data_IF_122228403754
#
_entry.id   IF_122228403754
#
_cell.length_a   1.000
_cell.length_b   1.000
_cell.length_c   1.000
_cell.angle_alpha   90.00
_cell.angle_beta   90.00
_cell.angle_gamma   90.00
#
_symmetry.space_group_name_H-M   'P 1'
#
loop_
_entity.id
_entity.type
_entity.pdbx_description
1 polymer ?
#
# COMPACT_ATOMS: atom_id res chain seq x y z
N UNK A 1 -46.05 19.68 -75.91
CA UNK A 1 -46.43 19.59 -74.53
C UNK A 1 -45.37 19.34 -73.76
N UNK A 2 -44.45 19.98 -73.18
CA UNK A 2 -42.52 19.58 -72.62
C UNK A 2 -43.21 19.88 -71.23
N UNK A 3 -42.83 18.75 -70.72
CA UNK A 3 -42.66 19.26 -69.27
C UNK A 3 -41.42 19.09 -68.58
N UNK A 4 -40.92 19.65 -67.69
CA UNK A 4 -39.29 20.11 -67.58
C UNK A 4 -39.50 19.71 -65.76
N UNK A 5 -38.75 18.84 -65.39
CA UNK A 5 -38.62 18.89 -63.85
C UNK A 5 -37.36 19.26 -63.44
N UNK A 6 -37.30 20.59 -62.84
CA UNK A 6 -35.73 20.99 -62.25
C UNK A 6 -35.85 20.01 -60.88
N UNK A 7 -34.94 19.57 -61.07
CA UNK A 7 -34.18 19.07 -59.62
C UNK A 7 -33.25 20.26 -59.00
N UNK A 8 -34.08 20.41 -57.74
CA UNK A 8 -33.15 21.63 -56.84
C UNK A 8 -32.23 20.61 -56.05
N UNK A 9 -30.63 21.28 -56.57
CA UNK A 9 -29.43 20.22 -55.71
C UNK A 9 -30.15 20.94 -54.43
N UNK A 10 -29.62 19.69 -53.06
CA UNK A 10 -29.24 19.95 -51.88
C UNK A 10 -28.32 20.26 -51.62
N UNK A 11 -27.60 21.00 -50.88
CA UNK A 11 -26.73 21.37 -50.42
C UNK A 11 -25.49 20.17 -50.12
N UNK A 12 -24.41 20.18 -50.20
CA UNK A 12 -23.56 19.15 -49.46
C UNK A 12 -23.13 19.62 -48.29
N UNK A 13 -23.83 20.64 -47.67
CA UNK A 13 -22.74 21.04 -46.21
C UNK A 13 -23.85 20.64 -45.22
N UNK A 14 -24.89 19.00 -45.01
CA UNK A 14 -25.71 18.56 -44.39
C UNK A 14 -24.49 17.11 -43.67
N UNK A 15 -23.71 16.23 -44.77
CA UNK A 15 -23.45 15.55 -45.19
C UNK A 15 -21.65 15.01 -44.31
N UNK A 16 -21.36 16.58 -44.07
CA UNK A 16 -19.80 16.75 -42.77
C UNK A 16 -20.41 17.09 -41.78
N UNK A 17 -21.57 17.14 -41.00
CA UNK A 17 -21.84 17.11 -39.73
C UNK A 17 -22.05 15.85 -39.11
N UNK A 18 -22.29 15.07 -39.91
CA UNK A 18 -22.71 13.12 -39.18
C UNK A 18 -21.14 12.42 -39.39
N UNK A 19 -20.54 12.48 -40.23
CA UNK A 19 -18.92 11.99 -40.23
C UNK A 19 -18.38 12.50 -38.92
N UNK A 20 -18.36 13.57 -38.21
CA UNK A 20 -17.43 14.38 -36.94
C UNK A 20 -18.19 13.75 -35.79
N UNK A 21 -19.49 12.84 -35.63
CA UNK A 21 -19.76 12.41 -33.87
C UNK A 21 -19.90 11.07 -34.06
N UNK A 22 -18.82 10.53 -35.30
CA UNK A 22 -18.28 8.74 -34.94
C UNK A 22 -17.16 8.80 -34.39
N UNK A 23 -16.02 9.82 -34.23
CA UNK A 23 -14.62 9.84 -33.50
C UNK A 23 -14.97 9.62 -32.03
N UNK A 24 -14.90 8.85 -31.65
CA UNK A 24 -14.38 8.03 -30.57
C UNK A 24 -14.83 9.02 -29.37
N UNK A 25 -15.53 8.78 -28.56
CA UNK A 25 -15.83 9.26 -27.06
C UNK A 25 -14.93 7.92 -26.45
N UNK A 26 -13.90 8.83 -25.60
CA UNK A 26 -12.72 8.01 -25.22
C UNK A 26 -13.48 7.49 -24.03
N UNK A 27 -14.07 6.04 -24.17
CA UNK A 27 -14.23 5.11 -22.86
C UNK A 27 -14.25 5.63 -22.36
N UNK A 28 -14.70 5.94 -21.07
CA UNK A 28 -14.10 6.32 -19.73
C UNK A 28 -14.07 4.76 -18.95
N UNK A 29 -13.42 4.86 -18.95
CA UNK A 29 -13.29 3.39 -18.02
C UNK A 29 -13.62 3.80 -16.88
N UNK A 30 -14.73 3.02 -16.03
CA UNK A 30 -15.26 3.68 -15.10
C UNK A 30 -13.92 3.09 -14.00
N UNK A 31 -13.64 4.14 -12.81
CA UNK A 31 -12.59 3.43 -12.31
C UNK A 31 -13.02 2.54 -10.79
N UNK A 32 -12.14 1.60 -10.45
CA UNK A 32 -12.60 0.86 -9.70
C UNK A 32 -12.90 1.00 -8.35
N UNK A 33 -14.42 1.22 -7.74
CA UNK A 33 -14.63 1.74 -6.35
C UNK A 33 -15.71 0.89 -6.19
N UNK A 34 -15.91 0.75 -4.35
CA UNK A 34 -17.15 0.72 -3.92
C UNK A 34 -17.04 1.70 -2.97
N UNK A 35 -18.31 1.49 -2.80
CA UNK A 35 -18.62 2.66 -1.34
C UNK A 35 -17.74 3.07 -0.37
N UNK A 36 -17.11 4.08 -0.29
CA UNK A 36 -16.27 4.45 0.56
C UNK A 36 -14.76 4.36 0.85
N UNK A 37 -14.29 3.66 -1.19
CA UNK A 37 -13.09 2.50 -1.19
C UNK A 37 -12.79 2.74 -2.41
N UNK A 38 -11.67 3.54 -2.79
CA UNK A 38 -10.78 3.49 -4.54
C UNK A 38 -9.53 2.36 -3.85
N UNK A 39 -9.35 1.30 -4.75
CA UNK A 39 -8.63 0.55 -5.05
C UNK A 39 -7.50 1.13 -6.05
N UNK A 40 -6.31 1.92 -5.44
CA UNK A 40 -4.89 2.20 -6.25
C UNK A 40 -4.11 1.30 -6.60
N UNK A 41 -3.22 1.17 -7.74
CA UNK A 41 -2.29 0.24 -8.24
C UNK A 41 -0.89 1.66 -8.58
N UNK A 42 -0.14 0.92 -8.06
CA UNK A 42 1.32 1.41 -9.29
C UNK A 42 1.83 0.10 -9.74
N UNK A 43 1.69 0.25 -11.54
CA UNK A 43 1.79 -0.49 -12.55
C UNK A 43 3.37 0.06 -12.84
N UNK A 44 4.19 -0.96 -12.74
CA UNK A 44 5.58 -0.86 -12.53
C UNK A 44 5.68 -0.53 -14.22
N UNK A 45 6.59 0.85 -14.12
CA UNK A 45 6.52 1.01 -16.16
C UNK A 45 7.70 0.09 -16.79
N UNK A 46 7.06 0.03 -18.02
CA UNK A 46 8.18 -0.96 -18.62
C UNK A 46 7.50 -2.46 -18.44
N UNK A 47 6.29 -2.66 -17.68
CA UNK A 47 5.87 -4.01 -17.85
C UNK A 47 4.88 -4.56 -18.35
N UNK A 48 4.10 -5.66 -18.80
CA UNK A 48 3.23 -5.82 -19.73
C UNK A 48 1.93 -6.34 -18.54
N UNK A 49 2.05 -5.47 -17.21
CA UNK A 49 0.93 -5.58 -16.23
C UNK A 49 0.19 -4.31 -16.68
N UNK A 50 -1.31 -4.08 -16.87
CA UNK A 50 -2.21 -3.36 -17.07
C UNK A 50 -4.13 -3.96 -16.25
N UNK A 51 -3.67 -2.54 -15.90
CA UNK A 51 -5.20 -2.23 -14.75
C UNK A 51 -5.82 -1.17 -15.06
N UNK A 52 -6.49 -0.87 -15.99
CA UNK A 52 -6.83 0.46 -16.81
C UNK A 52 -8.27 0.84 -16.11
N UNK A 53 -8.77 -0.16 -15.48
CA UNK A 53 -9.72 0.04 -14.27
C UNK A 53 -9.27 0.99 -12.89
N UNK A 54 -7.93 1.20 -12.92
CA UNK A 54 -7.31 1.57 -11.38
C UNK A 54 -6.26 2.59 -11.52
N UNK A 55 -6.39 3.76 -10.90
CA UNK A 55 -5.60 4.87 -11.05
C UNK A 55 -4.49 4.83 -10.14
N UNK A 56 -3.55 5.47 -10.76
CA UNK A 56 -2.56 5.08 -10.14
C UNK A 56 -2.04 6.51 -9.43
N UNK A 57 -1.38 6.25 -8.14
CA UNK A 57 -1.41 6.61 -6.70
C UNK A 57 -1.01 8.01 -6.87
N UNK A 58 -0.35 8.38 -8.01
CA UNK A 58 0.50 9.68 -8.19
C UNK A 58 -0.75 11.00 -8.39
N UNK A 59 -2.04 10.20 -9.49
CA UNK A 59 -2.66 11.10 -10.04
C UNK A 59 -4.31 11.16 -8.68
N UNK A 60 -4.16 10.42 -7.95
CA UNK A 60 -4.83 10.57 -6.56
C UNK A 60 -4.16 11.00 -5.53
N UNK A 61 -2.91 11.26 -5.21
CA UNK A 61 -2.27 11.64 -4.32
C UNK A 61 -2.39 13.47 -4.69
N UNK A 62 -2.38 13.60 -5.53
CA UNK A 62 -2.32 15.21 -6.42
C UNK A 62 -3.45 15.84 -6.59
N UNK A 63 -4.54 14.83 -6.61
CA UNK A 63 -5.91 15.28 -6.45
C UNK A 63 -6.39 15.53 -5.23
N UNK A 64 -6.01 14.70 -4.29
CA UNK A 64 -6.06 14.85 -2.47
C UNK A 64 -6.00 16.06 -2.37
N UNK A 65 -4.35 16.53 -2.79
CA UNK A 65 -3.63 17.24 -1.98
C UNK A 65 -4.42 18.85 -2.50
N UNK A 66 -4.56 18.76 -3.84
CA UNK A 66 -4.93 19.87 -4.87
C UNK A 66 -6.74 20.01 -3.65
N UNK A 67 -7.29 19.37 -3.56
CA UNK A 67 -8.33 19.04 -2.91
C UNK A 67 -8.37 19.48 -1.57
N UNK A 68 -7.82 19.67 -0.68
CA UNK A 68 -7.45 20.06 0.73
C UNK A 68 -7.52 21.71 0.74
N UNK A 69 -8.29 21.81 1.94
CA UNK A 69 -8.52 23.00 2.02
C UNK A 69 -8.17 23.55 3.83
N UNK A 70 -8.09 22.61 4.71
CA UNK A 70 -8.10 22.93 5.78
C UNK A 70 -6.51 22.19 6.72
N UNK A 71 -6.56 21.05 6.42
CA UNK A 71 -5.26 20.57 6.73
C UNK A 71 -5.06 19.28 5.99
N UNK A 72 -3.76 18.94 5.87
CA UNK A 72 -2.81 17.66 5.82
C UNK A 72 -2.37 16.70 6.53
N UNK A 73 -2.35 16.03 6.84
CA UNK A 73 -1.98 14.82 7.77
C UNK A 73 -1.32 13.72 7.32
N UNK A 74 0.19 13.33 7.01
CA UNK A 74 0.98 13.02 6.61
C UNK A 74 1.75 11.47 7.14
N UNK A 75 1.75 10.52 7.47
CA UNK A 75 3.25 9.71 7.93
C UNK A 75 3.84 8.59 7.25
N UNK A 76 4.90 8.22 7.58
CA UNK A 76 5.78 8.17 6.52
C UNK A 76 7.15 7.25 6.80
N UNK A 77 7.78 6.13 6.74
CA UNK A 77 8.78 5.85 6.81
C UNK A 77 10.02 6.73 6.40
N UNK A 78 9.80 6.96 5.52
CA UNK A 78 11.07 7.94 4.38
C UNK A 78 10.47 8.97 3.54
N UNK A 79 11.31 9.37 2.82
CA UNK A 79 11.19 9.96 1.80
C UNK A 79 12.05 10.18 0.83
N UNK A 80 12.15 9.93 -0.75
CA UNK A 80 12.46 10.21 -2.19
C UNK A 80 12.08 10.96 -3.33
N UNK A 81 12.59 11.85 -3.34
CA UNK A 81 12.21 12.06 -5.00
C UNK A 81 13.35 12.10 -6.19
N UNK A 82 13.42 11.97 -7.86
CA UNK A 82 14.13 12.30 -8.35
C UNK A 82 13.50 13.42 -9.31
N UNK A 83 14.73 13.98 -9.67
CA UNK A 83 13.64 14.98 -11.09
C UNK A 83 12.88 14.04 -12.32
N UNK A 84 12.30 14.94 -12.02
CA UNK A 84 11.51 14.62 -13.63
C UNK A 84 10.22 13.63 -13.24
N UNK A 85 10.46 12.78 -12.06
CA UNK A 85 9.40 11.74 -11.62
C UNK A 85 7.96 12.05 -11.07
N UNK A 86 7.77 11.23 -11.10
CA UNK A 86 6.32 11.70 -10.44
C UNK A 86 5.58 11.97 -8.83
N UNK A 87 6.79 11.74 -8.58
CA UNK A 87 6.89 11.81 -7.06
C UNK A 87 7.28 13.48 -6.90
N UNK A 88 8.32 14.15 -7.78
CA UNK A 88 8.24 15.60 -8.03
C UNK A 88 6.95 16.70 -8.07
N UNK A 89 5.97 16.09 -9.06
CA UNK A 89 4.51 16.68 -9.18
C UNK A 89 3.75 16.69 -8.03
N UNK A 90 3.65 15.20 -7.33
CA UNK A 90 3.14 15.23 -5.74
C UNK A 90 3.62 16.50 -4.94
N UNK A 91 4.94 16.08 -4.89
CA UNK A 91 5.36 17.63 -3.71
C UNK A 91 5.11 19.06 -4.34
N UNK A 92 5.39 19.05 -5.61
CA UNK A 92 4.23 20.33 -6.39
C UNK A 92 3.14 20.67 -5.68
N UNK A 93 2.01 19.52 -5.53
CA UNK A 93 0.69 19.73 -5.51
C UNK A 93 0.87 19.85 -4.11
N UNK A 94 1.56 19.46 -2.78
CA UNK A 94 1.72 19.56 -1.76
C UNK A 94 2.03 21.12 -1.80
N UNK A 95 3.24 21.05 -2.27
CA UNK A 95 3.78 22.69 -2.08
C UNK A 95 2.30 23.72 -2.32
N UNK A 96 2.04 23.41 -3.72
CA UNK A 96 0.48 24.47 -3.50
C UNK A 96 -0.43 24.49 -2.50
N UNK A 97 -0.59 23.63 -1.87
CA UNK A 97 -1.99 23.57 -0.86
C UNK A 97 -1.27 23.99 -0.08
N UNK A 98 -0.06 23.94 0.80
CA UNK A 98 0.77 25.05 2.02
C UNK A 98 0.47 26.40 1.03
N UNK A 99 0.70 26.93 0.13
CA UNK A 99 0.46 28.29 -0.81
C UNK A 99 -0.63 28.67 -0.49
N UNK A 100 -1.65 27.91 -0.50
CA UNK A 100 -3.59 27.95 0.05
C UNK A 100 -3.32 28.21 1.45
N UNK A 101 -2.45 27.84 1.96
CA UNK A 101 -2.58 27.88 3.86
C UNK A 101 -3.46 26.84 4.19
N UNK A 102 -3.49 25.60 3.76
CA UNK A 102 -3.72 24.47 4.01
C UNK A 102 -2.52 24.13 5.02
N UNK A 103 -2.80 23.79 6.25
CA UNK A 103 -1.70 23.27 7.45
C UNK A 103 -1.66 21.50 7.11
N UNK A 104 -0.15 21.61 6.59
CA UNK A 104 0.58 20.36 6.54
C UNK A 104 1.30 19.82 7.96
N UNK A 105 0.99 18.87 8.43
CA UNK A 105 1.45 17.71 9.28
C UNK A 105 2.16 16.68 8.72
N UNK A 106 3.97 16.56 8.69
CA UNK A 106 4.30 15.67 8.74
C UNK A 106 4.98 14.64 9.27
N UNK A 107 4.97 13.71 9.46
CA UNK A 107 5.47 12.77 10.37
C UNK A 107 6.50 11.76 10.04
N UNK A 108 7.71 11.55 9.99
CA UNK A 108 8.72 11.10 9.80
C UNK A 108 9.13 9.72 10.80
N UNK A 109 9.72 8.40 10.16
CA UNK A 109 10.60 7.39 11.20
C UNK A 109 11.66 8.22 11.57
N UNK A 110 12.50 8.20 12.12
CA UNK A 110 13.61 8.50 12.42
C UNK A 110 14.73 7.60 12.24
N UNK A 111 14.58 6.09 11.87
CA UNK A 111 15.36 5.41 11.61
C UNK A 111 15.17 5.44 9.64
N UNK A 112 14.48 5.76 9.19
CA UNK A 112 14.13 6.35 7.73
C UNK A 112 14.30 7.37 7.24
N UNK A 113 14.83 8.50 8.34
CA UNK A 113 15.94 9.45 7.76
C UNK A 113 17.54 9.02 6.78
N UNK A 114 17.91 8.06 7.45
CA UNK A 114 18.70 7.55 6.74
C UNK A 114 18.55 6.98 5.02
N UNK A 115 17.30 6.77 4.73
CA UNK A 115 16.80 6.14 3.21
C UNK A 115 16.15 7.28 2.95
N UNK A 116 15.79 8.27 3.59
CA UNK A 116 15.28 9.56 2.59
C UNK A 116 16.42 10.43 2.15
N UNK A 117 15.73 10.64 0.87
CA UNK A 117 16.91 11.81 0.31
C UNK A 117 16.99 13.27 0.72
N UNK A 118 18.39 13.96 1.13
CA UNK A 118 18.62 14.91 1.84
C UNK A 118 17.91 16.12 1.37
N UNK A 119 17.83 16.32 -0.14
CA UNK A 119 17.25 17.51 -1.09
C UNK A 119 15.66 17.47 -0.95
N UNK A 120 15.14 16.36 -1.19
CA UNK A 120 13.82 16.31 -0.83
C UNK A 120 13.36 16.49 0.36
N UNK A 121 14.21 16.09 1.31
CA UNK A 121 13.84 16.88 3.23
C UNK A 121 13.86 18.39 3.14
N UNK A 122 14.84 18.65 2.35
CA UNK A 122 14.74 20.48 2.55
C UNK A 122 13.85 20.77 2.15
N UNK A 123 13.29 20.24 0.35
CA UNK A 123 12.49 21.05 -0.12
C UNK A 123 10.95 20.80 0.63
N UNK A 124 10.77 19.49 1.35
CA UNK A 124 9.70 19.29 2.39
C UNK A 124 9.60 20.38 3.18
N UNK A 125 10.55 20.70 4.13
CA UNK A 125 10.99 22.08 5.07
C UNK A 125 10.58 23.21 4.69
N UNK A 126 10.85 23.57 2.94
CA UNK A 126 10.43 24.80 2.60
C UNK A 126 8.70 25.26 2.16
N UNK A 127 7.73 24.17 2.21
CA UNK A 127 6.71 24.15 2.31
C UNK A 127 6.04 24.98 3.10
N UNK A 128 5.71 26.35 2.38
CA UNK A 128 5.07 27.10 3.50
C UNK A 128 3.53 26.12 4.60
N UNK A 129 3.24 26.21 5.47
CA UNK A 129 2.45 25.71 6.37
C UNK A 129 2.51 24.27 6.86
N UNK A 130 3.97 24.00 6.30
CA UNK A 130 4.27 22.68 6.70
C UNK A 130 5.22 22.62 8.26
N UNK A 131 4.64 21.54 8.64
CA UNK A 131 5.53 21.29 9.83
C UNK A 131 6.03 19.93 10.14
N UNK A 132 7.13 19.41 9.82
CA UNK A 132 7.92 18.05 9.45
C UNK A 132 8.27 17.78 10.91
N UNK A 133 8.24 16.81 11.66
CA UNK A 133 8.36 16.30 13.09
C UNK A 133 8.92 14.33 12.72
N UNK A 134 9.97 14.10 13.11
CA UNK A 134 10.81 12.75 13.13
C UNK A 134 10.57 12.28 14.47
N UNK A 135 9.90 11.04 14.38
CA UNK A 135 9.34 9.97 15.94
C UNK A 135 10.45 9.29 15.63
N UNK A 136 11.27 9.15 17.19
CA UNK A 136 11.92 7.88 17.56
C UNK A 136 11.08 7.04 17.99
N UNK A 137 11.07 6.06 17.04
CA UNK A 137 9.50 4.87 17.44
C UNK A 137 10.38 4.09 18.27
N UNK A 138 11.60 3.63 18.05
CA UNK A 138 11.89 2.49 18.76
C UNK A 138 12.52 2.86 20.13
N UNK A 139 12.74 4.14 20.51
CA UNK A 139 13.17 4.65 21.90
C UNK A 139 11.81 4.76 22.52
N UNK A 140 10.49 4.98 21.81
CA UNK A 140 9.46 5.79 22.04
C UNK A 140 8.82 3.88 23.28
N UNK A 141 9.01 2.78 22.12
CA UNK A 141 8.37 2.08 22.27
C UNK A 141 9.15 0.43 22.36
N UNK A 142 10.57 0.81 22.58
CA UNK A 142 11.82 -0.31 22.82
C UNK A 142 12.28 -1.03 21.85
N UNK A 143 11.69 -1.00 20.56
CA UNK A 143 11.60 -1.41 19.29
C UNK A 143 11.02 -1.17 18.13
N UNK A 144 10.90 -1.41 17.02
CA UNK A 144 10.20 -1.32 15.72
C UNK A 144 10.57 0.16 15.43
N UNK A 145 9.75 0.49 14.12
CA UNK A 145 9.75 1.41 13.56
C UNK A 145 7.97 2.10 13.15
N UNK A 146 8.36 3.11 12.70
CA UNK A 146 6.82 3.64 11.89
C UNK A 146 7.05 2.95 10.51
N UNK A 147 6.67 1.78 9.84
CA UNK A 147 6.47 1.15 8.31
C UNK A 147 5.07 1.95 8.00
N UNK A 148 4.29 2.11 8.63
CA UNK A 148 2.48 2.60 7.89
C UNK A 148 3.31 4.01 7.35
N UNK A 149 2.32 3.97 5.75
CA UNK A 149 2.23 4.76 4.80
C UNK A 149 0.63 5.11 4.57
N UNK A 150 0.85 6.29 5.25
CA UNK A 150 -0.64 7.02 4.95
C UNK A 150 -0.92 7.91 5.08
N UNK A 151 -1.89 9.04 4.95
CA UNK A 151 -2.52 10.40 4.79
C UNK A 151 -4.02 10.66 5.26
N UNK A 152 -4.47 11.85 5.60
CA UNK A 152 -5.65 11.92 6.10
C UNK A 152 -5.81 13.28 5.50
N UNK A 153 -6.71 13.56 4.58
CA UNK A 153 -7.30 15.21 3.93
C UNK A 153 -8.23 15.61 4.81
N UNK A 154 -8.13 16.66 5.31
CA UNK A 154 -9.79 17.60 6.12
C UNK A 154 -10.19 17.07 6.97
N UNK A 155 -9.76 15.68 7.37
CA UNK A 155 -10.43 14.53 8.51
C UNK A 155 -11.59 14.03 7.82
N UNK A 156 -11.70 14.02 6.05
CA UNK A 156 -12.52 13.26 5.39
C UNK A 156 -12.63 12.41 4.64
N UNK A 157 -11.22 12.43 4.18
CA UNK A 157 -10.33 11.88 3.05
C UNK A 157 -9.07 11.22 3.57
N UNK A 158 -8.75 9.90 3.73
CA UNK A 158 -7.55 9.16 3.40
C UNK A 158 -6.75 8.43 2.48
N UNK A 159 -5.80 8.16 2.36
CA UNK A 159 -4.96 7.08 2.00
C UNK A 159 -4.18 6.19 2.52
N UNK A 160 -4.47 4.96 2.58
CA UNK A 160 -3.32 3.97 2.91
C UNK A 160 -2.90 2.78 2.16
N UNK A 161 -1.47 2.78 1.87
CA UNK A 161 -1.42 1.89 0.82
C UNK A 161 0.49 1.30 1.43
N UNK A 162 1.03 0.51 0.42
CA UNK A 162 2.23 0.46 0.50
C UNK A 162 3.04 1.05 -0.01
N UNK A 163 2.61 1.92 -0.73
CA UNK A 163 3.56 2.93 -1.13
C UNK A 163 4.37 3.74 -0.50
N UNK A 164 5.62 3.90 -0.40
CA UNK A 164 6.74 5.05 0.43
C UNK A 164 6.16 6.25 -0.75
N UNK A 165 6.85 7.50 0.45
CA UNK A 165 6.94 8.97 -0.23
C UNK A 165 8.09 8.65 -1.22
N UNK A 166 7.74 7.95 -2.28
CA UNK A 166 9.34 8.12 -2.78
C UNK A 166 9.20 7.58 -4.31
N UNK A 167 9.64 8.39 -4.86
CA UNK A 167 9.39 8.19 -6.66
C UNK A 167 9.39 6.83 -7.56
N UNK A 168 10.03 6.05 -6.94
CA UNK A 168 10.09 4.29 -7.03
C UNK A 168 9.10 3.94 -6.70
N UNK A 169 8.09 4.08 -6.04
CA UNK A 169 6.79 3.66 -5.34
C UNK A 169 5.74 4.23 -6.30
N UNK A 170 5.78 5.08 -6.78
CA UNK A 170 4.79 5.22 -7.62
C UNK A 170 5.63 5.36 -8.77
N UNK A 171 6.07 4.75 -9.42
CA UNK A 171 6.67 4.43 -11.32
C UNK A 171 6.84 2.84 -11.11
N UNK A 172 8.24 2.27 -10.06
CA UNK A 172 9.33 1.20 -10.68
C UNK A 172 8.72 0.08 -9.64
N UNK A 173 7.87 0.53 -8.60
CA UNK A 173 7.65 -0.56 -8.03
C UNK A 173 6.11 -1.19 -7.96
N UNK A 174 5.75 -3.07 -7.75
CA UNK A 174 4.45 -2.88 -7.93
C UNK A 174 4.15 -2.87 -6.64
N UNK A 175 3.16 -1.80 -6.51
CA UNK A 175 2.48 -1.39 -5.21
C UNK A 175 1.29 -1.27 -5.36
N UNK A 176 0.30 -1.77 -4.37
CA UNK A 176 -1.28 -1.09 -3.88
C UNK A 176 -2.05 -0.65 -2.36
N UNK A 177 -2.77 0.40 -2.88
CA UNK A 177 -3.36 1.11 -1.78
C UNK A 177 -4.88 1.23 -2.15
N UNK A 178 -4.84 2.10 -1.19
CA UNK A 178 -7.09 2.92 -0.65
C UNK A 178 -6.74 4.07 -0.68
N UNK A 179 -7.60 4.54 -1.67
CA UNK A 179 -8.13 6.49 -1.38
C UNK A 179 -10.01 5.55 -0.69
N UNK A 180 -9.71 6.66 0.45
CA UNK A 180 -11.16 6.21 1.69
C UNK A 180 -11.59 7.25 1.88
N UNK A 181 -13.13 7.39 1.68
CA UNK A 181 -14.19 8.47 2.09
C UNK A 181 -14.80 7.65 2.92
N UNK A 182 -14.97 6.47 3.33
CA UNK A 182 -15.95 5.79 4.76
C UNK A 182 -15.09 6.69 5.60
N UNK A 183 -16.90 7.52 6.23
CA UNK A 183 -16.05 7.82 7.70
C UNK A 183 -15.65 7.56 8.56
N UNK A 184 -15.68 6.17 8.94
CA UNK A 184 -15.22 5.84 10.33
C UNK A 184 -14.04 5.05 9.97
N UNK A 185 -13.55 4.84 9.40
CA UNK A 185 -12.02 4.53 8.70
C UNK A 185 -11.43 5.81 8.94
N UNK A 186 -12.15 6.74 8.08
CA UNK A 186 -10.74 7.85 8.20
C UNK A 186 -10.75 8.37 9.68
N UNK A 187 -11.70 8.53 10.16
CA UNK A 187 -11.53 8.38 11.77
C UNK A 187 -10.46 7.91 12.14
N UNK A 188 -10.64 6.57 12.30
CA UNK A 188 -10.04 6.07 12.93
C UNK A 188 -8.17 6.22 12.39
N UNK A 189 -8.14 6.56 11.24
CA UNK A 189 -6.74 6.81 10.78
C UNK A 189 -6.30 8.08 11.58
N UNK A 190 -6.77 8.84 11.49
CA UNK A 190 -6.72 10.21 11.95
C UNK A 190 -6.23 10.39 13.41
N UNK A 191 -6.73 9.60 14.20
CA UNK A 191 -7.01 9.02 15.33
C UNK A 191 -5.24 8.27 15.36
N UNK A 192 -5.22 7.32 14.78
CA UNK A 192 -3.68 6.71 14.52
C UNK A 192 -2.72 8.19 14.45
N UNK A 193 -3.05 8.35 13.31
CA UNK A 193 -1.84 9.76 13.14
C UNK A 193 -1.51 10.54 14.36
N UNK A 194 -2.52 11.37 14.77
CA UNK A 194 -2.96 12.30 16.08
C UNK A 194 -2.10 11.85 17.35
N UNK A 195 -1.84 10.07 17.31
CA UNK A 195 -1.57 9.50 18.62
C UNK A 195 -0.02 9.48 18.63
N UNK A 196 0.47 9.67 17.25
CA UNK A 196 1.65 9.41 16.63
C UNK A 196 2.37 10.59 16.27
N UNK A 197 1.41 11.61 16.41
CA UNK A 197 1.78 13.28 16.41
C UNK A 197 2.28 13.78 17.52
N UNK A 198 0.96 13.39 18.63
CA UNK A 198 1.35 13.74 20.05
C UNK A 198 2.76 12.96 21.05
N UNK A 199 2.84 11.59 20.22
CA UNK A 199 3.86 10.90 20.72
C UNK A 199 5.46 11.12 20.70
N UNK A 200 5.58 12.63 21.46
CA UNK A 200 7.30 12.62 21.17
C UNK A 200 7.62 12.41 22.28
N UNK A 201 9.20 12.39 22.71
CA UNK A 201 9.64 12.46 23.69
C UNK A 201 10.05 13.48 24.61
N UNK A 202 9.56 13.44 26.00
CA UNK A 202 8.68 14.93 27.17
C UNK A 202 10.51 15.39 26.84
N UNK A 203 10.47 16.83 26.38
CA UNK A 203 11.15 18.33 26.47
C UNK A 203 11.89 17.69 28.08
N UNK A 204 12.98 18.16 28.15
CA UNK A 204 13.86 18.41 29.69
C UNK A 204 13.24 19.07 30.31
N UNK A 205 12.48 19.87 29.69
CA UNK A 205 11.45 21.34 30.63
C UNK A 205 10.16 20.98 30.81
N UNK A 206 9.32 20.04 30.33
CA UNK A 206 8.20 19.39 30.24
C UNK A 206 7.48 18.96 31.59
N UNK A 207 7.12 19.60 32.54
CA UNK A 207 6.81 19.05 33.83
C UNK A 207 6.27 18.02 34.21
N UNK A 208 6.54 17.53 35.02
CA UNK A 208 6.33 16.16 35.36
C UNK A 208 4.94 15.60 36.18
N UNK A 209 3.77 16.57 35.90
CA UNK A 209 2.73 16.39 36.13
C UNK A 209 1.71 16.02 34.95
N UNK A 210 2.29 16.21 33.46
CA UNK A 210 1.77 15.57 32.15
C UNK A 210 1.85 13.82 32.47
N UNK A 211 3.38 13.71 32.83
CA UNK A 211 3.69 12.49 32.56
C UNK A 211 3.30 11.06 33.51
N UNK A 212 2.36 11.50 34.62
CA UNK A 212 1.42 10.92 35.20
C UNK A 212 -0.52 10.47 34.28
N UNK A 213 -0.91 11.41 33.41
CA UNK A 213 -1.72 10.85 32.55
C UNK A 213 -1.22 10.45 31.38
N UNK A 214 -0.01 10.56 31.05
CA UNK A 214 0.23 9.39 30.14
C UNK A 214 0.81 8.32 30.61
N UNK A 215 0.66 7.28 31.02
CA UNK A 215 0.62 6.34 31.60
C UNK A 215 -0.35 5.55 31.41
N UNK A 216 -1.12 5.45 30.41
CA UNK A 216 -1.67 4.82 30.03
C UNK A 216 -0.32 3.85 28.74
N UNK A 217 -0.47 2.88 28.74
CA UNK A 217 0.58 1.70 28.10
C UNK A 217 -0.04 2.30 26.41
N UNK A 218 0.34 3.00 26.06
CA UNK A 218 0.27 3.52 24.48
C UNK A 218 0.67 2.06 23.82
N UNK A 219 -0.60 1.52 23.25
CA UNK A 219 -0.06 0.49 22.56
C UNK A 219 0.05 1.23 20.72
N UNK A 220 1.54 1.08 20.77
CA UNK A 220 2.09 1.78 19.74
C UNK A 220 2.11 0.61 18.85
N UNK A 221 0.95 -0.48 18.64
CA UNK A 221 0.60 -1.50 17.87
C UNK A 221 0.45 -1.55 16.47
N UNK A 222 0.54 -2.28 15.47
CA UNK A 222 -0.06 -2.30 14.43
C UNK A 222 -1.52 -2.29 14.31
N UNK A 223 -2.64 -1.77 13.87
CA UNK A 223 -4.13 -1.42 13.94
C UNK A 223 -4.62 -2.00 12.41
N UNK A 224 -5.59 -2.53 12.83
CA UNK A 224 -6.43 -3.58 11.37
C UNK A 224 -7.78 -2.54 12.11
N UNK A 225 -7.96 -1.75 10.65
CA UNK A 225 -9.36 -1.06 10.40
C UNK A 225 -9.95 -2.01 9.81
N UNK A 226 -11.26 -2.59 10.43
CA UNK A 226 -12.16 -3.71 9.42
C UNK A 226 -13.35 -3.14 9.25
N UNK A 227 -13.46 -3.39 8.16
CA UNK A 227 -14.84 -3.05 7.62
C UNK A 227 -15.72 -3.91 6.95
N UNK A 228 -17.32 -3.76 7.01
CA UNK A 228 -18.29 -4.40 6.67
C UNK A 228 -19.43 -3.53 6.06
N UNK A 229 -20.14 -3.64 4.92
CA UNK A 229 -21.28 -3.61 4.56
C UNK A 229 -22.48 -3.68 5.50
N UNK A 230 -22.48 -4.94 6.02
CA UNK A 230 -23.58 -5.46 6.66
C UNK A 230 -23.76 -4.92 8.31
N UNK A 231 -23.11 -4.37 8.48
CA UNK A 231 -22.78 -3.52 10.29
C UNK A 231 -22.30 -2.61 10.12
N UNK A 232 -23.45 -1.34 10.40
CA UNK A 232 -23.03 -0.68 11.17
C UNK A 232 -22.34 -0.29 12.69
N UNK A 233 -22.24 -1.04 12.75
CA UNK A 233 -21.48 -1.19 13.85
C UNK A 233 -20.05 -1.97 13.60
N UNK A 234 -19.03 -1.12 13.87
CA UNK A 234 -17.41 -1.32 13.88
C UNK A 234 -17.00 -1.45 15.42
N UNK A 235 -17.48 -3.12 15.34
CA UNK A 235 -16.49 -3.19 16.93
C UNK A 235 -14.96 -2.83 16.75
N UNK A 236 -14.77 -1.65 17.47
CA UNK A 236 -13.13 -1.40 18.05
C UNK A 236 -12.79 -2.33 18.42
N UNK A 237 -11.93 -3.44 18.17
CA UNK A 237 -11.10 -4.09 18.63
C UNK A 237 -9.59 -3.36 17.74
N UNK A 238 -9.01 -2.24 18.44
CA UNK A 238 -7.85 -2.35 18.31
C UNK A 238 -7.11 -3.94 18.32
N UNK A 239 -6.79 -4.57 16.96
CA UNK A 239 -6.11 -5.75 17.21
C UNK A 239 -4.58 -5.08 18.31
N UNK A 240 -4.48 -4.42 19.02
CA UNK A 240 -3.35 -4.04 20.06
C UNK A 240 -2.49 -5.01 20.17
N UNK A 241 -2.99 -6.34 19.78
CA UNK A 241 -1.61 -7.70 20.18
C UNK A 241 -1.47 -8.26 18.65
N UNK A 242 -0.02 -8.66 17.59
CA UNK A 242 -0.15 -9.89 17.08
C UNK A 242 -0.16 -10.92 17.97
N UNK A 243 -0.94 -10.83 18.71
CA UNK A 243 -1.27 -12.15 19.57
C UNK A 243 -2.46 -13.11 18.91
N UNK A 244 -2.44 -14.50 18.69
CA UNK A 244 -3.66 -15.33 17.88
C UNK A 244 -4.56 -15.20 17.68
N UNK A 245 -5.22 -13.57 18.00
CA UNK A 245 -6.15 -13.34 18.23
C UNK A 245 -7.15 -12.32 16.68
N UNK A 246 -6.03 -11.72 15.71
CA UNK A 246 -6.23 -11.49 14.24
C UNK A 246 -6.66 -13.03 14.11
N UNK A 247 -7.28 -13.89 14.44
CA UNK A 247 -8.22 -14.74 13.94
C UNK A 247 -8.69 -14.79 13.44
N UNK A 248 -9.48 -13.85 13.12
CA UNK A 248 -10.47 -13.13 12.16
C UNK A 248 -10.00 -13.28 10.73
N UNK A 249 -9.29 -13.45 10.53
CA UNK A 249 -8.77 -13.23 8.87
C UNK A 249 -7.92 -14.49 8.49
N UNK A 250 -6.88 -15.27 9.57
CA UNK A 250 -6.19 -16.46 9.19
C UNK A 250 -6.91 -17.60 9.16
N UNK A 251 -7.83 -17.95 10.32
CA UNK A 251 -8.77 -18.94 10.95
C UNK A 251 -10.32 -19.13 9.56
N UNK A 252 -10.62 -18.57 8.78
CA UNK A 252 -11.85 -18.23 8.08
C UNK A 252 -11.51 -18.77 6.72
N UNK A 253 -10.75 -19.22 5.75
CA UNK A 253 -10.74 -19.60 4.73
C UNK A 253 -11.38 -21.10 4.36
N UNK A 254 -12.27 -21.41 3.80
CA UNK A 254 -12.70 -22.55 3.28
C UNK A 254 -11.94 -23.57 2.25
N UNK A 255 -12.13 -22.40 1.20
CA UNK A 255 -11.81 -22.95 0.07
C UNK A 255 -10.39 -22.46 -0.62
N UNK A 256 -10.33 -21.28 -0.46
CA UNK A 256 -9.84 -20.79 -1.32
C UNK A 256 -8.48 -19.23 -0.40
N UNK A 257 -7.35 -19.12 -0.56
CA UNK A 257 -6.74 -17.92 0.52
C UNK A 257 -5.45 -17.54 -1.07
N UNK A 258 -5.39 -16.18 -1.49
CA UNK A 258 -4.10 -15.74 -2.28
C UNK A 258 -3.99 -14.47 -1.83
N UNK A 259 -2.73 -14.62 -2.26
CA UNK A 259 -1.70 -13.56 -1.55
C UNK A 259 -0.57 -12.90 -2.47
N UNK A 260 -0.46 -11.51 -1.70
CA UNK A 260 0.82 -10.97 -2.57
C UNK A 260 1.89 -10.07 -1.83
N UNK A 261 2.73 -10.82 -1.07
CA UNK A 261 3.63 -10.14 -0.05
C UNK A 261 4.80 -9.55 -0.40
N UNK A 262 5.45 -8.53 -0.42
CA UNK A 262 6.82 -8.15 -0.39
C UNK A 262 7.69 -9.24 0.04
N UNK A 263 7.63 -9.15 1.43
CA UNK A 263 8.51 -10.24 2.16
C UNK A 263 7.58 -10.90 3.05
N UNK A 264 7.92 -12.50 3.23
CA UNK A 264 7.23 -13.62 4.14
C UNK A 264 8.27 -14.16 4.60
N UNK A 265 8.45 -14.11 6.09
CA UNK A 265 9.37 -15.13 6.49
C UNK A 265 9.15 -15.76 7.78
N UNK A 266 8.93 -16.78 8.53
CA UNK A 266 9.09 -16.92 10.08
C UNK A 266 9.80 -16.73 10.89
N UNK A 267 10.57 -15.71 10.78
CA UNK A 267 11.44 -14.82 11.75
C UNK A 267 11.40 -13.92 12.23
N UNK A 268 11.63 -12.81 13.04
CA UNK A 268 11.27 -11.54 13.81
C UNK A 268 12.94 -11.12 13.56
N UNK A 269 12.74 -9.44 13.40
CA UNK A 269 13.89 -8.64 13.61
C UNK A 269 14.17 -8.86 15.35
N UNK A 270 15.55 -9.19 15.78
CA UNK A 270 16.19 -8.82 17.42
C UNK A 270 16.47 -8.45 17.32
N UNK A 271 17.10 -7.68 18.57
CA UNK A 271 18.24 -7.11 19.20
C UNK A 271 19.61 -7.80 18.55
N UNK A 272 20.71 -7.17 18.73
CA UNK A 272 22.01 -7.97 18.36
C UNK A 272 22.12 -8.62 16.97
N UNK A 273 21.31 -8.05 15.76
CA UNK A 273 21.03 -8.91 14.45
C UNK A 273 20.37 -10.44 15.09
N UNK A 274 19.79 -10.87 16.12
CA UNK A 274 19.42 -11.85 16.06
C UNK A 274 17.90 -12.20 15.44
N UNK A 275 17.90 -13.08 15.02
CA UNK A 275 16.13 -13.66 14.33
C UNK A 275 15.17 -14.55 14.41
N UNK A 276 14.89 -14.18 15.87
CA UNK A 276 14.25 -15.20 16.51
C UNK A 276 12.61 -15.82 15.48
N UNK A 277 12.42 -16.95 16.01
CA UNK A 277 11.37 -17.68 15.05
C UNK A 277 10.32 -17.35 15.94
N UNK A 278 9.58 -16.64 14.25
CA UNK A 278 7.88 -16.02 14.42
C UNK A 278 7.30 -17.07 13.55
N UNK A 279 6.29 -18.07 13.97
CA UNK A 279 5.20 -19.02 12.94
C UNK A 279 4.06 -18.31 12.74
N UNK A 280 3.85 -17.37 13.47
CA UNK A 280 2.46 -17.00 13.43
C UNK A 280 1.70 -17.21 12.10
N UNK A 281 2.24 -16.45 10.99
CA UNK A 281 1.83 -16.74 9.91
C UNK A 281 2.17 -18.51 9.16
N UNK A 282 3.44 -18.62 9.03
CA UNK A 282 3.36 -20.05 8.48
C UNK A 282 2.44 -20.56 9.45
N UNK A 283 2.37 -21.06 10.61
CA UNK A 283 1.57 -21.93 11.15
C UNK A 283 0.08 -21.96 10.83
N UNK A 284 -0.50 -20.46 10.24
CA UNK A 284 -1.85 -20.27 10.05
C UNK A 284 -1.84 -20.80 8.43
N UNK A 285 -0.42 -20.52 7.54
CA UNK A 285 -0.92 -21.18 6.36
C UNK A 285 -1.08 -22.46 5.92
N UNK A 286 -0.29 -23.01 6.84
CA UNK A 286 -0.04 -24.36 6.92
C UNK A 286 -1.56 -25.41 7.54
N UNK A 287 -1.83 -24.24 8.71
CA UNK A 287 -3.16 -25.17 9.43
C UNK A 287 -3.88 -24.79 8.27
N UNK A 288 -4.34 -23.44 7.55
CA UNK A 288 -5.21 -23.68 6.83
C UNK A 288 -5.22 -24.69 5.33
N UNK A 289 -4.01 -25.10 4.60
CA UNK A 289 -3.64 -26.19 4.01
C UNK A 289 -4.29 -27.69 4.39
N UNK A 290 -3.76 -27.46 6.13
CA UNK A 290 -4.43 -28.90 6.27
C UNK A 290 -5.76 -29.26 6.26
N UNK A 291 -6.80 -28.48 6.19
CA UNK A 291 -8.17 -27.84 6.09
C UNK A 291 -8.47 -28.30 4.83
N UNK A 292 -7.42 -28.13 3.86
CA UNK A 292 -8.07 -28.55 2.54
C UNK A 292 -8.03 -26.53 1.32
N UNK A 293 -7.61 -25.70 2.22
CA UNK A 293 -7.84 -24.79 1.91
C UNK A 293 -6.69 -24.45 0.68
N UNK A 294 -7.35 -24.26 -0.94
CA UNK A 294 -6.08 -23.61 -1.66
C UNK A 294 -5.56 -22.51 -1.39
N UNK A 295 -3.99 -22.53 -1.56
CA UNK A 295 -3.33 -21.26 -0.71
C UNK A 295 -2.50 -20.69 -2.05
N UNK A 296 -1.98 -19.85 -2.79
CA UNK A 296 -1.61 -19.39 -3.85
C UNK A 296 -0.89 -17.87 -2.85
N UNK A 297 0.41 -18.16 -2.63
CA UNK A 297 1.73 -16.93 -2.46
C UNK A 297 2.57 -16.62 -3.41
N UNK A 298 1.90 -15.45 -3.82
CA UNK A 298 3.55 -14.53 -4.32
C UNK A 298 4.64 -14.13 -3.18
N UNK A 299 5.59 -13.86 -3.41
CA UNK A 299 6.67 -13.13 -2.98
C UNK A 299 7.68 -12.96 -3.88
N UNK A 300 8.36 -11.52 -3.56
CA UNK A 300 9.58 -10.54 -4.47
C UNK A 300 10.72 -11.84 -4.26
N UNK A 301 11.43 -11.90 -5.13
CA UNK A 301 12.52 -11.92 -5.45
C UNK A 301 13.59 -11.64 -4.05
N UNK A 302 13.34 -10.85 -3.12
CA UNK A 302 14.06 -10.50 -2.07
C UNK A 302 14.13 -11.10 -1.44
N UNK A 303 13.26 -12.39 -1.27
CA UNK A 303 13.23 -13.81 -0.53
C UNK A 303 14.00 -14.30 -0.69
N UNK A 304 14.62 -14.92 -1.69
CA UNK A 304 15.60 -15.94 -2.40
C UNK A 304 16.68 -15.95 -0.98
N UNK A 305 17.53 -15.14 -0.61
CA UNK A 305 17.97 -14.99 0.31
C UNK A 305 18.15 -16.62 1.14
N UNK A 306 18.84 -16.80 2.10
CA UNK A 306 18.84 -17.95 3.44
C UNK A 306 19.23 -16.91 4.54
N UNK A 307 18.10 -17.29 5.79
CA UNK A 307 17.85 -18.61 5.68
C UNK A 307 16.02 -18.47 5.11
N UNK A 308 15.74 -17.58 4.64
CA UNK A 308 13.76 -17.08 4.08
C UNK A 308 13.51 -17.90 3.15
N UNK A 309 14.93 -18.46 2.10
CA UNK A 309 14.19 -19.48 0.66
C UNK A 309 14.10 -20.73 1.42
N UNK A 310 14.53 -21.16 2.61
CA UNK A 310 14.33 -22.38 2.79
C UNK A 310 13.03 -22.78 3.46
N UNK A 311 12.17 -21.30 3.85
CA UNK A 311 11.24 -21.79 4.60
C UNK A 311 10.31 -22.00 3.54
N UNK A 312 10.41 -20.74 2.37
CA UNK A 312 9.46 -20.95 1.14
C UNK A 312 9.60 -22.24 0.72
N UNK A 313 10.48 -23.22 0.30
CA UNK A 313 10.39 -24.14 -0.05
C UNK A 313 10.00 -24.95 0.92
N UNK A 314 10.15 -25.44 2.22
CA UNK A 314 9.40 -26.09 3.42
C UNK A 314 8.00 -26.18 3.27
N UNK A 315 7.66 -24.52 2.83
CA UNK A 315 6.04 -24.01 2.57
C UNK A 315 5.26 -25.00 1.23
N UNK A 316 5.96 -24.65 0.55
CA UNK A 316 5.95 -25.22 -1.22
C UNK A 316 5.83 -26.41 -1.12
N UNK A 317 5.80 -27.55 -0.16
CA UNK A 317 5.98 -28.76 -0.23
C UNK A 317 4.94 -29.45 0.33
N UNK A 318 4.29 -28.46 1.66
CA UNK A 318 2.85 -28.32 2.34
C UNK A 318 1.81 -28.47 1.01
N UNK A 319 0.81 -29.92 1.01
CA UNK A 319 -0.20 -29.82 -0.09
C UNK A 319 -0.91 -29.08 0.17
N UNK A 320 -1.34 -28.55 -1.32
CA UNK A 320 -2.66 -27.02 -1.43
C UNK A 320 -2.15 -26.01 -1.16
N UNK A 321 -0.38 -25.74 -1.05
CA UNK A 321 -0.05 -24.82 -1.04
C UNK A 321 1.11 -24.64 -2.26
N UNK A 322 1.12 -23.18 -3.05
CA UNK A 322 1.81 -23.16 -3.83
C UNK A 322 2.48 -21.84 -3.78
N UNK A 323 3.79 -21.27 -3.76
CA UNK A 323 4.53 -20.16 -3.72
C UNK A 323 5.36 -20.16 -5.11
N UNK A 324 5.40 -19.10 -5.19
CA UNK A 324 5.73 -18.38 -6.79
C UNK A 324 6.85 -17.09 -6.29
N UNK A 325 8.15 -16.84 -6.84
CA UNK A 325 8.57 -15.65 -7.02
C UNK A 325 8.44 -15.25 -7.95
N UNK A 326 8.18 -13.79 -7.56
CA UNK A 326 7.89 -12.87 -8.87
C UNK A 326 9.45 -12.13 -8.69
N UNK A 327 9.85 -11.59 -10.15
CA UNK A 327 10.63 -11.16 -10.49
C UNK A 327 10.56 -10.33 -11.71
N UNK A 328 10.80 -8.87 -11.24
CA UNK A 328 10.00 -8.03 -12.31
C UNK A 328 11.19 -7.56 -13.25
N UNK A 329 11.03 -7.03 -14.78
CA UNK A 329 12.65 -6.95 -15.35
C UNK A 329 12.91 -5.76 -14.83
N UNK A 330 14.10 -5.18 -15.62
CA UNK A 330 15.14 -4.42 -15.72
C UNK A 330 14.42 -3.17 -16.12
N UNK A 331 14.60 -2.20 -15.64
CA UNK A 331 13.51 -0.79 -15.99
C UNK A 331 14.81 -0.58 -17.62
N UNK A 332 13.81 0.04 -17.93
CA UNK A 332 14.90 0.57 -19.79
C UNK A 332 16.33 1.52 -19.73
N UNK A 333 15.85 2.46 -18.01
CA UNK A 333 17.43 3.06 -17.81
C UNK A 333 18.22 2.29 -16.98
N UNK A 334 18.20 1.06 -16.73
CA UNK A 334 18.76 0.19 -16.57
C UNK A 334 18.46 0.13 -14.96
N UNK A 335 19.39 -0.38 -14.08
CA UNK A 335 19.25 -0.83 -12.62
C UNK A 335 19.06 0.36 -11.92
N UNK A 336 18.31 0.23 -11.09
CA UNK A 336 16.94 0.92 -10.08
C UNK A 336 17.03 0.90 -8.71
N UNK A 337 17.94 0.91 -7.62
CA UNK A 337 17.96 0.29 -6.50
C UNK A 337 16.91 0.45 -5.62
N UNK A 338 16.48 -0.55 -4.85
CA UNK A 338 15.60 -0.46 -4.17
C UNK A 338 14.22 -0.92 -5.00
N UNK A 339 13.74 -0.79 -6.46
CA UNK A 339 13.50 -0.66 -7.38
C UNK A 339 12.54 -2.48 -7.53
N UNK A 340 11.75 -2.01 -8.74
CA UNK A 340 11.34 -3.33 -9.93
C UNK A 340 11.20 -4.98 -8.71
N UNK A 341 10.45 -4.49 -7.66
CA UNK A 341 9.78 -5.56 -7.04
C UNK A 341 8.42 -5.47 -6.66
N UNK A 342 7.88 -6.65 -6.40
CA UNK A 342 6.45 -6.82 -5.91
C UNK A 342 7.05 -6.44 -4.37
N UNK A 343 5.96 -4.83 -3.84
CA UNK A 343 6.00 -4.48 -2.61
C UNK A 343 4.56 -4.50 -2.08
N UNK A 344 3.91 -4.86 -2.61
CA UNK A 344 2.20 -4.92 -2.50
C UNK A 344 1.98 -5.84 -1.41
N UNK A 345 1.05 -5.25 -0.61
CA UNK A 345 0.40 -6.43 0.92
C UNK A 345 -0.66 -6.36 0.94
N UNK A 346 -1.34 -7.64 0.13
CA UNK A 346 -2.47 -7.54 -0.18
C UNK A 346 -2.84 -9.06 0.04
N UNK A 347 -4.23 -9.46 0.24
CA UNK A 347 -4.92 -11.06 0.70
C UNK A 347 -6.34 -10.99 0.07
N UNK A 348 -6.67 -12.16 -0.37
CA UNK A 348 -8.15 -12.15 -0.61
C UNK A 348 -8.33 -13.54 0.21
N UNK A 349 -9.45 -13.57 0.63
CA UNK A 349 -9.78 -15.14 0.75
C UNK A 349 -11.49 -15.48 0.47
N UNK A 350 -11.86 -16.48 -0.21
CA UNK A 350 -12.70 -16.80 -0.39
C UNK A 350 -13.89 -15.99 -1.45
N UNK A 351 -13.24 -14.67 -2.38
CA UNK A 351 -13.47 -14.22 -2.87
C UNK A 351 -14.70 -13.23 -2.12
N UNK A 352 -14.57 -13.41 -1.22
CA UNK A 352 -15.10 -12.69 -0.13
C UNK A 352 -14.54 -11.48 1.01
N UNK A 353 -13.40 -11.62 1.28
CA UNK A 353 -13.02 -10.76 2.39
C UNK A 353 -11.64 -9.71 1.69
N UNK A 354 -11.11 -8.79 1.12
CA UNK A 354 -9.90 -8.47 1.25
C UNK A 354 -8.73 -7.95 2.13
N UNK A 355 -8.02 -7.97 2.21
CA UNK A 355 -6.50 -7.29 2.98
C UNK A 355 -5.58 -6.38 2.01
N UNK A 356 -5.66 -5.37 2.83
CA UNK A 356 -4.40 -4.51 2.22
C UNK A 356 -4.18 -3.49 2.94
N UNK A 357 -2.79 -3.88 3.27
CA UNK A 357 -1.96 -3.01 4.51
C UNK A 357 -0.66 -2.70 4.24
N UNK A 358 0.00 -2.50 5.13
CA UNK A 358 1.65 -1.65 5.16
C UNK A 358 2.70 -2.88 5.84
N UNK A 359 2.35 -3.78 6.48
CA UNK A 359 3.11 -4.90 6.85
C UNK A 359 3.98 -5.42 6.48
N UNK A 360 4.95 -5.95 6.32
CA UNK A 360 5.51 -7.09 5.87
C UNK A 360 5.34 -8.34 6.66
N UNK A 361 5.54 -9.50 6.54
CA UNK A 361 5.08 -10.98 6.83
C UNK A 361 6.13 -11.61 7.74
N UNK A 362 6.57 -10.73 8.85
CA UNK A 362 7.80 -11.07 9.67
C UNK A 362 7.10 -10.27 10.91
N UNK A 363 7.59 -11.07 12.18
CA UNK A 363 7.78 -10.67 13.59
C UNK A 363 8.20 -9.30 14.03
N UNK A 364 9.00 -8.31 13.63
CA UNK A 364 9.62 -7.16 13.98
C UNK A 364 8.14 -6.17 13.35
N UNK A 365 8.15 -6.03 11.87
CA UNK A 365 6.77 -5.32 11.27
C UNK A 365 5.30 -5.71 12.41
N UNK A 366 5.18 -7.24 12.61
CA UNK A 366 3.79 -7.15 13.05
C UNK A 366 3.30 -7.33 14.65
N UNK A 367 4.67 -7.07 14.94
CA UNK A 367 4.30 -7.21 16.79
C UNK A 367 4.80 -5.84 17.41
N UNK A 368 6.16 -5.33 16.73
CA UNK A 368 6.70 -3.82 17.40
C UNK A 368 6.60 -2.82 16.57
N UNK A 369 6.20 -2.54 14.91
CA UNK A 369 6.27 -1.11 14.15
C UNK A 369 4.52 -0.94 13.80
N UNK A 370 4.91 0.33 14.02
CA UNK A 370 3.60 0.84 13.59
C UNK A 370 2.82 0.78 12.34
N UNK A 371 2.30 -0.20 11.82
CA UNK A 371 1.36 -0.48 10.65
C UNK A 371 0.36 -0.12 10.30
N UNK A 372 -0.55 -0.19 9.61
CA UNK A 372 -2.26 0.05 9.52
C UNK A 372 -2.39 -1.16 8.21
N UNK A 373 -3.42 -1.63 8.68
CA UNK A 373 -4.43 -2.69 7.93
C UNK A 373 -5.69 -2.80 7.63
N UNK A 374 -6.11 -2.56 6.25
CA UNK A 374 -7.66 -2.82 6.21
C UNK A 374 -8.05 -3.87 5.95
N UNK A 375 -9.19 -4.54 6.67
CA UNK A 375 -9.70 -5.53 5.99
C UNK A 375 -11.13 -5.51 6.27
N UNK A 376 -11.54 -5.59 4.92
CA UNK A 376 -12.42 -5.69 3.84
C UNK A 376 -14.09 -6.76 3.71
N UNK A 377 -15.07 -6.80 4.72
CA UNK A 377 -15.99 -7.76 3.97
C UNK A 377 -16.86 -7.88 2.82
N UNK A 378 -16.35 -7.74 1.88
CA UNK A 378 -16.85 -6.72 0.48
C UNK A 378 -16.19 -7.90 -0.74
N UNK A 379 -17.16 -8.72 -1.73
CA UNK A 379 -16.85 -9.41 -2.14
C UNK A 379 -16.34 -8.98 -3.58
N UNK A 380 -16.74 -8.17 -3.79
CA UNK A 380 -16.45 -6.89 -5.17
C UNK A 380 -14.84 -6.55 -4.96
N UNK A 381 -14.41 -6.18 -4.03
CA UNK A 381 -12.95 -5.59 -3.66
C UNK A 381 -11.84 -6.83 -3.46
N UNK A 382 -12.35 -7.68 -3.22
CA UNK A 382 -11.84 -9.07 -3.01
C UNK A 382 -11.66 -9.99 -3.91
N UNK A 383 -12.91 -9.90 -4.66
CA UNK A 383 -12.81 -10.33 -6.38
C UNK A 383 -11.43 -10.01 -7.13
N UNK A 384 -11.36 -8.20 -6.58
CA UNK A 384 -10.56 -7.27 -7.61
C UNK A 384 -9.45 -7.61 -7.25
N UNK A 385 -9.16 -7.68 -6.12
CA UNK A 385 -8.30 -8.22 -5.58
C UNK A 385 -7.12 -9.25 -6.18
N UNK A 386 -8.22 -10.38 -5.94
CA UNK A 386 -8.10 -11.41 -6.89
C UNK A 386 -7.68 -11.72 -8.23
N UNK A 387 -7.89 -10.55 -8.69
CA UNK A 387 -7.88 -10.34 -10.65
C UNK A 387 -6.41 -9.74 -10.65
N UNK A 388 -6.23 -9.02 -9.64
CA UNK A 388 -4.58 -8.23 -9.43
C UNK A 388 -3.41 -9.51 -9.45
N UNK A 389 -4.10 -10.05 -8.30
CA UNK A 389 -2.91 -11.69 -8.25
C UNK A 389 -3.00 -12.30 -9.05
N UNK A 390 -4.20 -12.85 -10.11
CA UNK A 390 -4.20 -13.80 -11.01
C UNK A 390 -2.97 -13.19 -12.06
N UNK A 391 -3.65 -11.76 -12.44
CA UNK A 391 -2.42 -11.61 -13.69
C UNK A 391 -1.19 -11.46 -13.30
N UNK A 392 -0.86 -11.10 -12.25
CA UNK A 392 0.53 -11.59 -12.10
C UNK A 392 1.11 -12.65 -11.93
N UNK A 393 0.34 -13.47 -11.38
CA UNK A 393 0.68 -15.13 -10.65
C UNK A 393 0.54 -15.72 -12.32
N UNK A 394 -0.46 -15.82 -13.09
CA UNK A 394 -0.14 -16.26 -14.48
C UNK A 394 0.39 -15.68 -15.08
N UNK A 395 0.94 -13.79 -15.31
CA UNK A 395 1.62 -13.51 -15.82
C UNK A 395 3.54 -14.14 -16.12
N UNK A 396 4.47 -13.19 -16.73
CA UNK A 396 5.49 -13.49 -17.19
C UNK A 396 6.53 -13.53 -15.87
N UNK A 397 6.27 -12.63 -14.94
CA UNK A 397 7.14 -12.57 -14.15
C UNK A 397 7.20 -13.35 -12.61
N UNK A 398 6.01 -14.19 -12.14
CA UNK A 398 6.17 -15.00 -11.59
C UNK A 398 6.27 -16.67 -11.69
N UNK A 399 7.39 -17.44 -10.99
CA UNK A 399 7.85 -18.49 -11.44
C UNK A 399 7.58 -18.97 -9.84
N UNK A 400 7.18 -20.72 -9.99
CA UNK A 400 6.90 -21.55 -9.48
C UNK A 400 8.54 -21.72 -8.53
N UNK A 401 8.26 -21.84 -7.08
CA UNK A 401 9.83 -21.98 -6.24
C UNK A 401 9.82 -23.65 -6.14
N UNK A 402 11.26 -23.22 -7.47
CA UNK A 402 11.76 -25.04 -7.53
C UNK A 402 12.62 -25.14 -5.62
N UNK A 403 12.39 -26.17 -5.51
CA UNK A 403 12.48 -26.76 -4.26
C UNK A 403 14.44 -27.07 -4.17
N UNK A 404 14.76 -27.68 -5.43
CA UNK A 404 15.94 -28.36 -5.72
C UNK A 404 17.28 -27.10 -6.03
N UNK A 405 16.20 -26.18 -6.50
CA UNK A 405 17.51 -25.02 -7.29
C UNK A 405 17.97 -24.30 -5.88
N UNK A 406 19.52 -23.72 -5.97
CA UNK A 406 20.03 -22.84 -5.23
C UNK A 406 19.67 -21.46 -6.10
N UNK A 407 19.54 -21.00 -4.71
CA UNK A 407 19.23 -19.46 -5.20
C UNK A 407 19.86 -18.21 -4.66
N UNK A 408 20.02 -17.24 -5.53
CA UNK A 408 21.59 -16.18 -5.05
C UNK A 408 20.97 -15.14 -4.51
N UNK A 409 21.77 -15.17 -3.31
CA UNK A 409 21.57 -14.22 -2.69
C UNK A 409 21.64 -12.98 -2.88
N UNK A 410 19.99 -12.15 -2.72
CA UNK A 410 19.54 -10.55 -3.21
C UNK A 410 20.44 -9.55 -2.85
N UNK A 411 20.68 -8.89 -3.64
CA UNK A 411 21.30 -7.70 -3.58
C UNK A 411 20.19 -6.24 -4.21
N UNK A 412 19.08 -6.16 -3.44
CA UNK A 412 18.50 -4.77 -3.91
C UNK A 412 18.93 -3.33 -4.20
N UNK A 413 19.72 -3.73 -3.23
CA UNK A 413 20.64 -1.65 -3.71
C UNK A 413 21.72 -1.76 -4.38
N UNK A 414 22.13 -3.42 -5.03
CA UNK A 414 23.14 -3.15 -5.81
C UNK A 414 23.22 -3.95 -7.16
N UNK A 415 23.65 -2.91 -8.35
CA UNK A 415 23.52 -4.18 -10.03
C UNK A 415 23.92 -5.31 -9.63
#
# INVERSE_FOLDING_TARGET
>A
MHFSIRFRSMSMRYLSLIAALLLGSPVAHADFAIPGFELVHTVPVGTDLHTPDLRAPGDVWRELFGAARERIDIEQFYVADQPGSVMGKVLESLTAAGQRGVKIRFLLEEKGLKLSDPETLERLQAIPNLTLRVLPYARLTGSGIIHAKFFVVDGQQAFIGSQNFDWRSLEHIHETGLRIDEPTVVRQTQAVFDQDWLAQLPSPTVNRFLFLLCRLPVALRPVAIIWSPARSAITHRACATPRPNCRVCWRKPKARFVSSCSTTQPLSYGPDKTRPYYAVIDNALRSAAARGVSIKLMVSDWNTGMPEVAYLKSLALVPNVQVRIVTLPMAAQGFIPYARVIHSKTMELDNQIAWVGTSNWLGGYLDNSRNLEVVMYDSKIATRIGLLHAQLWDGPYAQPIDINRDYPEPHPGQP
#
